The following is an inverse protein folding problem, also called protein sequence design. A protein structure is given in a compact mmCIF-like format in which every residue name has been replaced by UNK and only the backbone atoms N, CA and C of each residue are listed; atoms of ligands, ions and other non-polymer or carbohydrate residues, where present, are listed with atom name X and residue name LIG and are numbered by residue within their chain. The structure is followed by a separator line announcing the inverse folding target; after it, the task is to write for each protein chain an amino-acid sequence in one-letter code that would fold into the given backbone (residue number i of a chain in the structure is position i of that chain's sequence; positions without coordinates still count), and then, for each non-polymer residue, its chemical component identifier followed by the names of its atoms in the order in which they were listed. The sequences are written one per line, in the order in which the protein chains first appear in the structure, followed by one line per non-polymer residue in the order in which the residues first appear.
data_IF_220847341357
#
_entry.id   IF_220847341357
#
_cell.length_a   1.000
_cell.length_b   1.000
_cell.length_c   1.000
_cell.angle_alpha   90.00
_cell.angle_beta   90.00
_cell.angle_gamma   90.00
#
_symmetry.space_group_name_H-M   'P 1'
#
loop_
_entity.id
_entity.type
_entity.pdbx_description
1 polymer ?
#
# COMPACT_ATOMS: atom_id res chain seq x y z
N UNK A 1 11.80 50.07 12.68
CA UNK A 1 13.31 49.44 11.66
C UNK A 1 13.70 48.48 12.17
N UNK A 2 12.94 47.19 11.86
CA UNK A 2 13.65 45.47 12.06
C UNK A 2 13.57 44.79 11.20
N UNK A 3 13.66 44.05 10.27
CA UNK A 3 13.57 43.51 9.41
C UNK A 3 13.86 41.90 10.31
N UNK A 4 13.00 40.62 10.15
CA UNK A 4 13.28 39.50 10.73
C UNK A 4 13.36 38.71 9.59
N UNK A 5 14.00 38.34 8.80
CA UNK A 5 13.91 37.28 7.66
C UNK A 5 13.33 35.54 8.40
N UNK A 6 12.71 35.32 7.64
CA UNK A 6 11.83 33.87 7.75
C UNK A 6 12.38 32.76 6.51
N UNK A 7 13.35 32.00 6.99
CA UNK A 7 13.83 31.30 5.95
C UNK A 7 12.66 30.09 5.48
N UNK A 8 12.85 29.41 4.42
CA UNK A 8 12.57 28.45 3.90
C UNK A 8 13.27 27.38 4.35
N UNK A 9 12.73 25.90 4.91
CA UNK A 9 12.68 24.98 5.31
C UNK A 9 12.86 23.85 4.27
N UNK A 10 13.94 23.34 3.56
CA UNK A 10 13.42 22.24 2.49
C UNK A 10 12.40 21.08 3.58
N UNK A 11 11.55 20.58 2.92
CA UNK A 11 11.17 18.94 3.66
C UNK A 11 12.16 18.27 3.02
N UNK A 12 13.33 17.33 3.88
CA UNK A 12 14.27 16.44 4.00
C UNK A 12 13.29 14.97 4.18
N UNK A 13 12.95 14.54 3.02
CA UNK A 13 12.60 12.60 2.52
C UNK A 13 13.76 11.85 3.95
N UNK A 14 12.84 11.69 5.44
CA UNK A 14 13.36 10.66 6.18
C UNK A 14 12.51 9.17 5.62
N UNK A 15 13.90 8.48 5.21
CA UNK A 15 13.82 7.15 4.81
C UNK A 15 13.85 6.72 6.29
N UNK A 16 13.26 6.23 7.04
CA UNK A 16 13.25 5.34 7.96
C UNK A 16 13.80 4.38 7.89
N UNK A 17 15.49 4.43 8.38
CA UNK A 17 16.41 3.06 8.38
C UNK A 17 16.02 2.10 9.73
N UNK A 18 15.22 0.90 9.24
CA UNK A 18 15.28 -0.33 10.14
C UNK A 18 16.79 -0.81 10.33
N UNK A 19 17.00 -0.15 11.40
CA UNK A 19 18.53 -1.14 11.94
C UNK A 19 18.21 -2.76 12.38
N UNK A 20 18.22 -3.37 11.45
CA UNK A 20 18.48 -5.00 11.81
C UNK A 20 20.51 -5.43 12.45
N UNK A 21 20.23 -5.33 13.64
CA UNK A 21 21.43 -6.19 13.94
C UNK A 21 21.36 -7.24 13.61
N UNK A 22 22.26 -8.17 12.92
CA UNK A 22 22.33 -9.22 12.48
C UNK A 22 24.00 -9.83 13.01
N UNK A 23 24.04 -10.91 13.84
CA UNK A 23 25.31 -11.47 14.02
C UNK A 23 26.02 -11.96 12.62
N UNK A 24 27.24 -11.35 12.71
CA UNK A 24 28.20 -12.15 11.63
C UNK A 24 28.50 -13.65 11.91
N UNK A 25 27.81 -14.56 11.01
CA UNK A 25 28.58 -15.98 10.58
C UNK A 25 29.90 -15.99 10.11
N UNK A 26 30.85 -16.40 9.86
CA UNK A 26 31.82 -16.37 9.12
C UNK A 26 31.94 -17.99 8.30
N UNK A 27 31.49 -17.85 7.42
CA UNK A 27 31.97 -19.21 6.51
C UNK A 27 33.52 -19.21 6.30
N UNK A 28 33.15 -20.37 6.68
CA UNK A 28 34.91 -21.58 6.25
C UNK A 28 34.48 -22.56 5.42
N UNK A 29 35.06 -22.71 4.07
CA UNK A 29 34.87 -23.83 3.30
C UNK A 29 36.26 -24.25 3.22
N UNK A 30 36.24 -25.42 3.46
CA UNK A 30 38.10 -26.76 3.62
C UNK A 30 37.08 -28.28 3.17
N UNK A 31 38.00 -28.57 2.62
CA UNK A 31 38.01 -29.99 2.28
C UNK A 31 37.81 -31.38 2.88
N UNK A 32 37.01 -32.82 2.55
CA UNK A 32 36.93 -33.35 3.56
C UNK A 32 38.41 -34.15 3.99
N UNK A 33 38.03 -34.71 5.07
CA UNK A 33 38.95 -35.90 5.42
C UNK A 33 37.90 -37.35 6.15
N UNK A 34 37.95 -38.41 5.67
CA UNK A 34 36.85 -39.49 6.32
C UNK A 34 38.07 -39.93 7.69
N UNK A 35 37.77 -39.89 8.63
CA UNK A 35 37.93 -40.58 9.99
C UNK A 35 37.48 -41.00 10.95
N UNK A 36 37.07 -42.51 10.88
CA UNK A 36 36.83 -43.53 11.93
C UNK A 36 36.48 -43.11 12.98
N UNK A 37 36.04 -43.84 14.39
CA UNK A 37 35.66 -44.52 15.47
C UNK A 37 35.20 -43.06 16.83
N UNK A 38 34.23 -43.69 17.05
CA UNK A 38 33.97 -42.97 18.27
C UNK A 38 33.11 -41.98 19.45
N UNK A 39 32.41 -42.59 20.35
CA UNK A 39 31.62 -42.12 21.48
C UNK A 39 30.36 -41.57 20.89
N UNK A 40 29.19 -42.40 20.91
CA UNK A 40 27.68 -42.04 21.25
C UNK A 40 27.88 -41.09 22.40
N UNK A 41 27.09 -39.46 22.13
CA UNK A 41 26.97 -39.14 23.59
C UNK A 41 25.41 -39.55 24.28
N UNK A 42 25.88 -39.80 25.52
CA UNK A 42 24.67 -40.37 26.83
C UNK A 42 23.84 -39.17 26.64
N UNK A 43 22.51 -39.12 26.14
CA UNK A 43 21.48 -38.01 26.35
C UNK A 43 21.10 -37.85 28.02
N UNK A 44 21.34 -36.42 28.09
CA UNK A 44 20.88 -36.61 29.77
C UNK A 44 19.27 -37.17 29.56
N UNK A 45 18.72 -37.69 31.29
CA UNK A 45 17.89 -38.40 31.30
C UNK A 45 16.42 -37.35 31.37
N UNK A 46 15.30 -37.39 30.62
CA UNK A 46 14.48 -35.99 30.89
C UNK A 46 13.99 -35.70 32.56
N UNK A 47 14.08 -34.38 32.66
CA UNK A 47 13.99 -33.30 33.36
C UNK A 47 12.85 -33.95 33.82
N UNK A 48 12.11 -34.36 35.46
CA UNK A 48 11.03 -34.83 36.28
C UNK A 48 9.93 -33.46 35.81
N UNK A 49 8.57 -33.57 35.73
CA UNK A 49 7.70 -32.50 35.61
C UNK A 49 7.94 -31.97 36.58
N UNK A 50 7.77 -30.25 36.48
CA UNK A 50 7.69 -29.36 37.60
C UNK A 50 6.13 -29.36 38.62
N UNK A 51 6.24 -30.00 39.69
CA UNK A 51 5.21 -29.67 40.54
C UNK A 51 4.19 -28.52 40.39
N UNK A 52 2.90 -28.81 40.54
CA UNK A 52 1.88 -27.95 40.33
C UNK A 52 2.31 -26.66 41.13
N UNK A 53 2.21 -25.60 40.77
CA UNK A 53 2.08 -24.75 41.16
C UNK A 53 0.95 -24.26 42.30
N UNK A 54 0.70 -23.70 43.69
CA UNK A 54 -0.06 -23.18 44.57
C UNK A 54 -1.40 -22.34 44.03
N UNK A 55 -2.32 -22.65 44.06
CA UNK A 55 -3.39 -21.56 43.80
C UNK A 55 -2.74 -20.49 44.31
N UNK A 56 -3.16 -19.27 43.74
CA UNK A 56 -2.78 -17.83 43.99
C UNK A 56 -4.24 -17.49 44.57
N UNK A 57 -4.18 -16.94 46.06
CA UNK A 57 -4.70 -16.83 46.58
C UNK A 57 -5.33 -15.13 46.02
N UNK A 58 -6.33 -14.88 45.82
CA UNK A 58 -6.84 -13.82 45.33
C UNK A 58 -7.00 -13.00 46.28
N UNK A 59 -6.68 -11.84 46.24
CA UNK A 59 -6.92 -10.65 47.45
C UNK A 59 -7.79 -9.59 46.89
N UNK A 60 -9.10 -9.98 47.93
CA UNK A 60 -10.08 -9.03 47.73
C UNK A 60 -9.72 -7.40 47.48
N UNK A 61 -10.05 -6.91 46.40
CA UNK A 61 -10.15 -5.43 46.40
C UNK A 61 -10.93 -4.68 46.84
N UNK A 62 -10.62 -3.90 47.69
CA UNK A 62 -11.29 -2.87 48.45
C UNK A 62 -12.17 -1.76 47.27
N UNK A 63 -13.07 -1.45 47.70
CA UNK A 63 -13.98 -0.37 46.58
C UNK A 63 -13.54 0.80 46.78
N UNK A 64 -12.79 1.14 45.37
CA UNK A 64 -12.36 2.71 45.97
C UNK A 64 -13.57 3.39 45.52
N UNK A 65 -13.99 4.08 46.23
CA UNK A 65 -14.18 5.15 46.37
C UNK A 65 -14.33 6.37 45.20
N UNK A 66 -15.64 6.79 45.12
CA UNK A 66 -16.14 7.70 44.42
C UNK A 66 -15.84 9.39 44.27
N UNK A 67 -15.28 9.25 43.22
CA UNK A 67 -14.39 10.92 43.27
C UNK A 67 -15.33 12.05 42.62
N UNK A 68 -14.90 13.37 43.52
CA UNK A 68 -15.92 14.29 43.08
C UNK A 68 -16.21 14.62 41.98
N UNK A 69 -17.65 15.13 41.63
CA UNK A 69 -17.57 15.90 39.87
C UNK A 69 -16.97 17.36 39.96
N UNK A 70 -16.30 17.55 39.11
CA UNK A 70 -15.21 18.91 39.07
C UNK A 70 -16.32 19.39 37.94
N UNK A 71 -16.86 20.99 38.05
CA UNK A 71 -17.66 21.41 36.66
C UNK A 71 -16.97 21.67 36.06
N UNK A 72 -17.73 21.90 34.82
CA UNK A 72 -17.59 22.23 33.28
C UNK A 72 -17.24 23.42 33.32
N UNK A 73 -16.27 24.15 33.25
CA UNK A 73 -15.60 25.24 32.44
C UNK A 73 -16.03 24.97 31.20
N UNK A 74 -16.55 25.75 30.55
CA UNK A 74 -17.35 26.18 29.30
C UNK A 74 -16.30 26.95 28.35
N UNK A 75 -15.03 26.89 27.89
CA UNK A 75 -14.53 27.76 27.21
C UNK A 75 -15.12 28.12 25.50
N UNK A 76 -15.96 29.09 25.84
CA UNK A 76 -16.22 29.79 24.63
C UNK A 76 -16.02 30.85 23.85
N UNK A 77 -14.44 30.75 23.23
CA UNK A 77 -13.93 31.46 22.26
C UNK A 77 -13.09 31.07 21.68
N UNK A 78 -13.30 30.70 19.89
CA UNK A 78 -12.76 31.76 18.71
C UNK A 78 -14.14 31.91 17.92
N UNK A 79 -14.47 33.31 17.65
CA UNK A 79 -15.23 33.50 16.35
C UNK A 79 -14.37 34.69 16.14
N UNK A 80 -13.74 34.75 15.04
CA UNK A 80 -13.30 35.92 14.43
C UNK A 80 -11.72 35.25 13.30
N UNK A 81 -11.94 35.28 12.16
CA UNK A 81 -11.21 35.56 10.92
C UNK A 81 -11.84 35.03 9.31
N UNK A 82 -12.69 35.45 8.93
CA UNK A 82 -13.21 35.76 7.90
C UNK A 82 -13.45 37.05 7.62
N UNK A 83 -13.07 37.36 6.11
CA UNK A 83 -13.12 38.31 6.00
C UNK A 83 -11.26 39.40 5.92
N UNK A 84 -10.78 38.92 5.01
CA UNK A 84 -10.45 40.22 3.72
C UNK A 84 -8.84 40.08 2.88
N UNK A 85 -9.19 39.60 2.23
CA UNK A 85 -8.12 39.07 0.98
C UNK A 85 -8.72 39.41 -0.18
N UNK A 86 -10.19 40.25 -0.56
CA UNK A 86 -10.54 40.47 -2.18
C UNK A 86 -9.80 42.22 -2.61
N UNK A 87 -9.38 42.12 -3.55
CA UNK A 87 -8.21 43.31 -3.89
C UNK A 87 -7.22 43.74 -3.80
N UNK A 88 -6.36 43.54 -4.29
CA UNK A 88 -5.50 44.45 -5.25
C UNK A 88 -4.11 43.83 -5.70
N UNK A 89 -4.35 43.25 -6.74
CA UNK A 89 -2.69 43.12 -7.93
C UNK A 89 -3.67 43.66 -9.16
N UNK A 90 -3.65 44.99 -9.41
CA UNK A 90 -3.65 45.74 -11.03
C UNK A 90 -2.07 46.26 -11.17
N UNK A 91 -1.62 46.02 -12.09
CA UNK A 91 -0.10 46.72 -13.13
C UNK A 91 0.90 45.56 -12.92
N UNK A 92 1.23 45.05 -13.93
CA UNK A 92 1.64 45.62 -15.17
C UNK A 92 3.30 45.01 -15.09
N UNK A 93 4.42 44.97 -16.22
CA UNK A 93 3.62 44.60 -17.66
C UNK A 93 5.46 43.80 -17.94
N UNK A 94 4.83 43.17 -19.51
CA UNK A 94 5.78 42.96 -20.39
C UNK A 94 7.04 43.19 -20.18
N UNK A 95 8.67 42.04 -20.31
CA UNK A 95 9.34 42.27 -20.79
C UNK A 95 9.99 41.01 -21.42
N UNK A 96 9.96 41.50 -22.66
CA UNK A 96 10.28 41.06 -24.31
C UNK A 96 11.56 41.27 -23.65
N UNK A 97 12.53 39.84 -23.80
CA UNK A 97 13.91 39.88 -24.15
C UNK A 97 14.11 38.60 -24.86
N UNK A 98 14.44 38.55 -26.39
CA UNK A 98 14.46 37.27 -27.13
C UNK A 98 15.49 36.41 -27.15
N UNK A 99 15.29 35.61 -27.70
CA UNK A 99 16.12 34.16 -27.91
C UNK A 99 16.35 34.14 -29.96
N UNK A 100 17.08 34.05 -30.32
CA UNK A 100 16.97 34.37 -31.56
C UNK A 100 17.49 33.03 -32.31
N UNK A 101 16.86 32.34 -33.40
CA UNK A 101 17.04 31.27 -34.26
C UNK A 101 17.66 29.82 -33.33
N UNK A 102 17.02 28.62 -34.33
CA UNK A 102 17.52 28.75 -36.11
C UNK A 102 16.72 28.82 -37.00
N UNK A 103 17.16 29.19 -37.89
CA UNK A 103 16.30 29.05 -39.08
C UNK A 103 15.95 28.07 -40.11
N UNK A 104 14.89 28.04 -40.05
CA UNK A 104 14.02 27.09 -40.96
C UNK A 104 14.55 27.05 -42.44
N UNK A 105 14.76 25.41 -42.75
CA UNK A 105 14.92 25.18 -44.14
C UNK A 105 13.38 25.35 -44.80
N UNK A 106 13.54 25.88 -45.84
CA UNK A 106 12.67 26.31 -47.02
C UNK A 106 12.29 25.02 -47.63
N UNK A 107 10.60 24.84 -47.03
CA UNK A 107 10.18 22.99 -47.64
C UNK A 107 8.83 23.77 -48.95
N UNK A 108 9.27 23.13 -49.82
CA UNK A 108 8.43 23.91 -51.46
C UNK A 108 6.85 23.53 -50.78
N UNK A 109 5.61 24.47 -51.26
CA UNK A 109 4.69 23.96 -51.15
C UNK A 109 4.13 22.84 -52.05
N UNK A 110 2.77 22.75 -51.26
CA UNK A 110 2.63 20.99 -51.97
C UNK A 110 1.26 21.79 -53.50
N UNK A 111 1.22 20.41 -54.04
CA UNK A 111 0.14 21.04 -55.48
C UNK A 111 -1.39 21.12 -54.82
N UNK A 112 -1.95 22.21 -55.39
CA UNK A 112 -3.52 22.70 -55.52
C UNK A 112 -3.86 21.39 -55.31
N UNK A 113 -4.22 20.28 -54.75
CA UNK A 113 -5.73 19.50 -55.36
C UNK A 113 -7.09 20.31 -55.33
N UNK A 114 -7.53 20.08 -56.22
CA UNK A 114 -8.76 20.09 -57.00
C UNK A 114 -10.22 19.59 -56.00
N UNK A 115 -11.18 20.42 -55.64
CA UNK A 115 -12.14 19.97 -55.19
C UNK A 115 -13.07 18.52 -55.54
N UNK A 116 -12.88 17.65 -54.89
CA UNK A 116 -13.59 16.26 -54.50
C UNK A 116 -14.85 16.17 -54.70
N UNK A 117 -15.75 15.46 -55.41
CA UNK A 117 -17.09 15.77 -55.12
C UNK A 117 -17.74 15.16 -53.79
N UNK A 118 -18.67 15.67 -53.05
CA UNK A 118 -19.34 15.88 -52.40
C UNK A 118 -20.00 14.29 -51.53
N UNK A 119 -18.76 13.85 -50.63
CA UNK A 119 -19.14 12.67 -49.82
C UNK A 119 -20.15 13.31 -48.58
N UNK A 120 -21.13 12.60 -48.41
CA UNK A 120 -22.84 12.49 -47.40
C UNK A 120 -22.09 13.23 -45.93
N UNK A 121 -22.64 14.32 -45.78
CA UNK A 121 -22.05 14.27 -44.06
C UNK A 121 -21.97 13.35 -43.43
N UNK A 122 -20.32 12.60 -42.93
CA UNK A 122 -20.93 11.72 -41.55
C UNK A 122 -21.42 11.91 -40.27
N UNK A 123 -22.31 11.17 -40.66
CA UNK A 123 -23.45 10.82 -38.84
C UNK A 123 -22.31 10.33 -38.20
N UNK A 124 -21.27 10.80 -37.09
CA UNK A 124 -21.18 9.77 -36.08
C UNK A 124 -21.86 8.72 -35.85
N UNK A 125 -22.18 7.42 -35.99
CA UNK A 125 -22.53 6.68 -34.71
C UNK A 125 -22.78 7.04 -33.65
N UNK A 126 -24.13 7.29 -33.06
CA UNK A 126 -24.12 7.78 -31.60
C UNK A 126 -23.69 6.98 -30.59
N UNK A 127 -22.43 7.54 -30.11
CA UNK A 127 -21.64 6.99 -28.81
C UNK A 127 -22.81 6.56 -27.93
N UNK A 128 -23.03 5.15 -27.82
CA UNK A 128 -24.15 4.94 -26.44
C UNK A 128 -22.82 4.74 -25.22
N UNK A 129 -23.11 5.27 -24.14
CA UNK A 129 -21.92 5.83 -23.16
C UNK A 129 -21.12 4.27 -22.91
N UNK A 130 -20.26 4.06 -23.23
CA UNK A 130 -19.32 2.76 -22.76
C UNK A 130 -19.40 3.08 -21.47
N UNK A 131 -20.19 2.02 -20.83
CA UNK A 131 -20.15 1.39 -19.11
C UNK A 131 -18.89 0.72 -19.77
N UNK A 132 -18.08 0.72 -19.48
CA UNK A 132 -17.09 -0.14 -19.42
C UNK A 132 -17.28 -1.34 -18.49
N UNK A 133 -17.51 -2.55 -18.83
CA UNK A 133 -18.00 -3.88 -18.46
C UNK A 133 -16.67 -3.96 -17.89
N UNK A 134 -16.65 -3.89 -16.43
CA UNK A 134 -15.48 -4.18 -15.65
C UNK A 134 -15.77 -5.93 -15.56
N UNK A 135 -14.87 -6.57 -16.63
CA UNK A 135 -14.75 -7.97 -16.68
C UNK A 135 -13.94 -8.35 -15.59
N UNK A 136 -14.27 -8.69 -14.23
CA UNK A 136 -13.86 -8.75 -12.61
C UNK A 136 -12.84 -10.54 -13.41
N UNK A 137 -11.44 -10.05 -13.44
CA UNK A 137 -10.91 -10.94 -13.72
C UNK A 137 -11.27 -12.15 -12.79
N UNK A 138 -11.48 -13.57 -13.55
CA UNK A 138 -11.80 -14.48 -12.91
C UNK A 138 -10.41 -15.32 -12.11
N UNK A 139 -9.89 -14.79 -10.85
CA UNK A 139 -8.92 -14.99 -10.04
C UNK A 139 -8.27 -16.51 -10.31
N UNK A 140 -6.84 -16.73 -10.80
CA UNK A 140 -6.15 -17.86 -10.77
C UNK A 140 -6.59 -18.70 -9.39
N UNK A 141 -6.65 -20.24 -10.40
CA UNK A 141 -6.77 -21.55 -8.81
C UNK A 141 -5.60 -21.26 -8.15
N UNK A 142 -6.00 -21.37 -6.39
CA UNK A 142 -4.86 -20.76 -5.89
C UNK A 142 -3.81 -22.70 -5.84
N UNK A 143 -2.79 -21.68 -5.71
CA UNK A 143 -1.96 -23.02 -5.55
C UNK A 143 -1.88 -22.83 -3.88
N UNK A 144 -2.05 -23.76 -3.27
CA UNK A 144 -2.07 -23.91 -1.64
C UNK A 144 -0.92 -23.52 -0.97
N UNK A 145 -0.33 -22.45 -0.43
CA UNK A 145 0.66 -22.01 0.39
C UNK A 145 0.00 -21.19 1.48
N UNK A 146 -0.28 -21.68 2.92
CA UNK A 146 -0.51 -20.76 3.98
C UNK A 146 -1.57 -20.57 4.67
N UNK A 147 -1.96 -21.55 5.34
CA UNK A 147 -3.69 -21.59 6.08
C UNK A 147 -3.72 -20.57 7.23
N UNK A 148 -2.47 -19.63 7.47
CA UNK A 148 -2.72 -18.79 8.24
C UNK A 148 -1.23 -17.75 7.95
N UNK A 149 -1.85 -16.54 7.81
CA UNK A 149 -0.82 -15.45 7.93
C UNK A 149 0.37 -15.42 9.04
N UNK A 150 1.80 -15.44 8.40
CA UNK A 150 2.71 -15.86 9.89
C UNK A 150 2.23 -14.54 10.92
N UNK A 151 2.99 -14.68 12.08
CA UNK A 151 2.85 -13.59 13.29
C UNK A 151 3.65 -12.47 12.87
N UNK A 152 4.74 -12.35 12.32
CA UNK A 152 5.24 -11.17 11.55
C UNK A 152 4.64 -10.64 10.63
N UNK A 153 3.72 -11.45 9.46
CA UNK A 153 3.31 -11.01 9.04
C UNK A 153 3.75 -11.17 7.63
N UNK A 154 5.09 -11.96 7.44
CA UNK A 154 6.05 -11.92 6.00
C UNK A 154 5.69 -13.30 5.66
N UNK A 155 5.87 -13.24 4.19
CA UNK A 155 5.98 -14.04 3.35
C UNK A 155 6.81 -14.04 2.02
N UNK A 156 7.49 -14.74 2.11
CA UNK A 156 8.42 -15.45 0.43
C UNK A 156 7.72 -15.57 -0.60
N UNK A 157 7.75 -14.90 -1.55
CA UNK A 157 6.85 -15.06 -2.82
C UNK A 157 8.55 -15.07 -4.13
N UNK A 158 8.02 -15.89 -4.88
CA UNK A 158 8.57 -15.66 -6.18
C UNK A 158 7.86 -15.63 -7.75
N UNK A 159 8.18 -14.62 -8.56
CA UNK A 159 7.99 -13.99 -9.74
C UNK A 159 8.39 -15.26 -10.55
N UNK A 160 7.74 -15.19 -11.89
CA UNK A 160 8.02 -15.98 -12.62
C UNK A 160 9.71 -15.71 -13.39
N UNK A 161 10.15 -14.65 -13.29
CA UNK A 161 11.36 -14.00 -13.69
C UNK A 161 12.26 -14.12 -13.08
N UNK A 162 12.21 -14.79 -12.00
CA UNK A 162 13.34 -14.71 -10.95
C UNK A 162 13.15 -13.34 -9.93
N UNK A 163 11.98 -12.94 -10.02
CA UNK A 163 11.66 -11.81 -8.36
C UNK A 163 11.68 -12.79 -7.33
N UNK A 164 11.99 -12.82 -6.57
CA UNK A 164 11.89 -12.54 -5.04
C UNK A 164 11.69 -11.70 -4.20
N UNK A 165 10.41 -11.93 -3.69
CA UNK A 165 9.95 -10.37 -2.94
C UNK A 165 9.56 -11.35 -1.10
N UNK A 166 9.77 -10.11 0.08
CA UNK A 166 9.32 -10.30 0.98
C UNK A 166 7.68 -9.75 0.98
N UNK A 167 6.89 -10.38 1.39
CA UNK A 167 5.60 -9.34 1.84
C UNK A 167 5.09 -9.54 3.10
N UNK A 168 4.74 -8.59 3.22
CA UNK A 168 4.09 -7.94 4.72
C UNK A 168 2.66 -7.30 4.81
N UNK A 169 1.57 -7.91 5.56
CA UNK A 169 0.47 -7.99 5.19
C UNK A 169 -0.47 -7.27 6.62
N UNK A 170 -0.86 -6.25 6.63
CA UNK A 170 -1.56 -5.91 7.64
C UNK A 170 -3.03 -5.50 7.59
N UNK A 171 -4.33 -6.14 7.84
CA UNK A 171 -5.44 -5.71 7.61
C UNK A 171 -6.17 -4.30 8.56
N UNK A 172 -7.11 -3.54 8.04
CA UNK A 172 -7.83 -2.41 8.79
C UNK A 172 -9.41 -2.93 8.79
N UNK A 173 -9.95 -3.44 9.60
CA UNK A 173 -11.12 -3.08 9.09
C UNK A 173 -12.21 -2.96 10.09
N UNK A 174 -13.02 -2.14 10.02
CA UNK A 174 -13.06 -0.94 8.77
C UNK A 174 -11.85 -0.44 8.81
N UNK A 175 -11.54 0.38 7.53
CA UNK A 175 -10.47 1.22 6.94
C UNK A 175 -11.06 2.45 7.45
N UNK A 176 -9.92 3.65 8.07
CA UNK A 176 -10.39 5.14 8.24
C UNK A 176 -10.39 5.68 7.24
N UNK A 177 -11.77 6.80 7.32
CA UNK A 177 -12.26 7.10 5.95
C UNK A 177 -10.97 8.40 5.52
N UNK A 178 -10.18 8.59 6.84
CA UNK A 178 -8.88 9.69 6.37
C UNK A 178 -7.71 8.70 6.77
N UNK A 179 -6.42 8.79 5.75
CA UNK A 179 -5.40 8.43 5.67
C UNK A 179 -4.46 8.88 7.16
N UNK A 180 -4.44 8.49 8.17
CA UNK A 180 -3.45 8.45 9.38
C UNK A 180 -2.15 9.15 9.21
N UNK A 181 -1.84 8.76 7.97
CA UNK A 181 -0.13 9.30 7.91
C UNK A 181 -0.07 10.71 7.05
N UNK A 182 -1.27 10.94 6.02
CA UNK A 182 -1.67 11.45 5.36
C UNK A 182 -3.39 12.62 5.48
N UNK A 183 -3.06 13.29 6.27
CA UNK A 183 -4.78 13.85 7.13
C UNK A 183 -5.37 15.15 5.76
N UNK A 184 -4.12 15.32 5.16
CA UNK A 184 -4.45 16.38 4.04
C UNK A 184 -5.01 16.01 3.02
N UNK A 185 -5.09 14.48 2.74
CA UNK A 185 -5.18 13.74 1.46
C UNK A 185 -7.18 13.54 1.48
N UNK A 186 -7.42 13.16 0.58
CA UNK A 186 -8.77 12.93 -0.30
C UNK A 186 -9.05 11.84 0.81
N UNK A 187 -10.59 12.17 1.55
CA UNK A 187 -11.46 11.19 2.54
C UNK A 187 -12.20 10.66 1.53
N UNK A 188 -11.90 9.16 1.77
CA UNK A 188 -12.69 8.11 0.91
C UNK A 188 -14.14 7.70 2.14
N UNK A 189 -14.92 7.20 1.38
CA UNK A 189 -16.49 6.88 2.26
C UNK A 189 -16.82 5.22 1.46
N UNK A 190 -16.97 4.83 2.21
CA UNK A 190 -18.03 3.82 1.27
C UNK A 190 -19.90 4.27 0.71
N UNK A 191 -19.93 3.56 -0.26
CA UNK A 191 -21.87 3.20 -0.57
C UNK A 191 -22.41 2.78 0.95
N UNK A 192 -23.65 3.26 0.56
CA UNK A 192 -24.52 3.07 1.89
C UNK A 192 -24.93 1.55 2.02
N UNK A 193 -24.97 1.25 2.87
CA UNK A 193 -24.69 -0.28 3.45
C UNK A 193 -23.58 -1.44 3.11
N UNK A 194 -22.50 -0.33 2.59
CA UNK A 194 -20.88 -0.86 2.77
C UNK A 194 -20.04 -0.63 3.94
N UNK A 195 -19.16 -0.84 3.44
CA UNK A 195 -18.02 -1.08 4.56
C UNK A 195 -16.50 -0.91 3.91
N UNK A 196 -15.72 0.14 4.39
CA UNK A 196 -14.13 0.13 3.41
C UNK A 196 -13.39 -1.14 4.72
N UNK A 197 -12.54 -1.87 3.83
CA UNK A 197 -11.23 -2.91 4.82
C UNK A 197 -9.82 -2.26 3.40
N UNK A 198 -8.77 -1.69 4.72
CA UNK A 198 -7.94 -1.30 4.10
C UNK A 198 -6.81 -2.48 4.28
N UNK A 199 -6.06 -2.91 2.88
CA UNK A 199 -4.94 -3.99 2.97
C UNK A 199 -3.59 -3.24 3.15
N UNK A 200 -2.73 -3.21 3.66
CA UNK A 200 -1.17 -2.36 4.43
C UNK A 200 -0.66 -3.89 3.28
N UNK A 201 -0.03 -2.96 2.05
CA UNK A 201 1.04 -4.47 1.98
C UNK A 201 2.53 -4.07 1.81
N UNK A 202 3.32 -4.31 2.32
CA UNK A 202 5.06 -3.57 2.52
C UNK A 202 5.40 -4.98 1.22
N UNK A 203 6.56 -4.40 0.70
CA UNK A 203 7.04 -5.21 -0.28
C UNK A 203 8.30 -5.36 -0.25
N UNK A 204 9.77 -5.92 0.08
CA UNK A 204 11.02 -5.81 -0.27
C UNK A 204 11.18 -6.99 -1.48
N UNK A 205 12.24 -6.78 -2.51
CA UNK A 205 13.16 -7.52 -3.55
C UNK A 205 13.79 -7.94 -2.62
N UNK A 206 13.99 -8.83 -2.06
CA UNK A 206 15.12 -9.73 -1.63
C UNK A 206 15.88 -10.57 -2.42
N UNK A 207 15.46 -10.84 -4.35
CA UNK A 207 16.40 -11.37 -5.27
C UNK A 207 17.25 -10.23 -5.65
N UNK A 208 17.45 -10.80 -7.02
CA UNK A 208 19.04 -10.18 -7.68
C UNK A 208 18.01 -9.71 -9.00
N UNK A 209 16.80 -9.44 -9.21
CA UNK A 209 16.28 -9.10 -9.97
C UNK A 209 15.51 -8.09 -10.25
N UNK A 210 15.15 -6.72 -10.51
CA UNK A 210 14.51 -5.24 -10.41
C UNK A 210 13.17 -5.82 -10.67
N UNK A 211 11.93 -5.54 -10.21
CA UNK A 211 10.50 -5.24 -10.35
C UNK A 211 9.70 -4.48 -10.21
N UNK A 212 8.82 -4.04 -10.89
CA UNK A 212 7.57 -3.18 -10.53
C UNK A 212 6.61 -3.54 -9.35
N UNK A 213 6.63 -2.97 -8.19
CA UNK A 213 5.73 -2.70 -6.89
C UNK A 213 4.23 -2.33 -7.10
N UNK A 214 3.46 -3.09 -8.13
CA UNK A 214 2.28 -2.79 -8.62
C UNK A 214 1.25 -4.27 -7.77
N UNK A 215 1.92 -4.72 -7.12
CA UNK A 215 1.14 -6.35 -6.04
C UNK A 215 -0.12 -5.81 -5.89
N UNK A 216 -1.04 -4.49 -5.03
CA UNK A 216 -1.97 -4.18 -4.67
C UNK A 216 -2.97 -4.28 -6.13
N UNK A 217 -2.11 -4.33 -7.52
CA UNK A 217 -2.70 -4.91 -8.00
C UNK A 217 -3.76 -6.11 -8.66
N UNK A 218 -3.65 -7.02 -7.84
CA UNK A 218 -3.67 -8.19 -7.95
C UNK A 218 -3.96 -9.31 -6.52
N UNK A 219 -4.90 -7.87 -5.85
CA UNK A 219 -5.38 -8.85 -4.57
C UNK A 219 -7.04 -8.88 -4.57
N UNK A 220 -7.67 -9.80 -3.72
CA UNK A 220 -8.99 -9.84 -3.50
C UNK A 220 -9.05 -9.83 -1.77
N UNK A 221 -10.15 -9.78 -1.34
CA UNK A 221 -11.11 -10.16 -0.58
C UNK A 221 -11.71 -11.43 -0.49
N UNK A 222 -11.39 -12.77 0.25
CA UNK A 222 -12.85 -13.57 -0.01
C UNK A 222 -13.56 -13.80 1.22
N UNK A 223 -14.70 -14.00 1.04
CA UNK A 223 -15.49 -14.42 2.42
C UNK A 223 -16.12 -15.54 2.42
N UNK A 224 -16.47 -15.79 3.65
CA UNK A 224 -16.64 -17.47 4.20
C UNK A 224 -17.72 -18.33 3.07
N UNK A 225 -18.55 -17.78 1.95
CA UNK A 225 -18.98 -18.40 0.81
C UNK A 225 -18.55 -18.76 -0.20
N UNK A 226 -17.04 -17.87 -0.44
CA UNK A 226 -16.04 -18.34 -1.09
C UNK A 226 -15.92 -17.09 -2.12
N UNK A 227 -16.82 -15.74 -2.45
CA UNK A 227 -17.41 -14.90 -3.01
C UNK A 227 -15.93 -13.90 -2.75
N UNK A 228 -15.43 -13.40 -3.92
CA UNK A 228 -13.89 -12.49 -4.30
C UNK A 228 -14.94 -11.24 -4.51
N UNK A 229 -14.23 -10.51 -3.47
CA UNK A 229 -14.17 -8.97 -3.45
C UNK A 229 -12.97 -8.44 -4.19
N UNK A 230 -12.72 -7.52 -5.34
CA UNK A 230 -11.70 -6.74 -5.85
C UNK A 230 -11.45 -6.08 -5.41
N UNK A 231 -10.16 -4.97 -5.18
CA UNK A 231 -10.09 -3.57 -4.56
C UNK A 231 -11.15 -2.44 -5.28
N UNK A 232 -11.48 -1.45 -4.45
CA UNK A 232 -11.66 -0.23 -5.12
C UNK A 232 -10.68 0.30 -6.04
N UNK A 233 -10.92 0.49 -7.02
CA UNK A 233 -9.71 1.29 -7.99
C UNK A 233 -9.54 2.57 -7.50
N UNK A 234 -10.64 3.72 -7.86
CA UNK A 234 -10.46 4.79 -7.04
C UNK A 234 -10.12 5.14 -5.41
N UNK A 235 -10.94 4.79 -4.78
CA UNK A 235 -10.15 5.10 -3.51
C UNK A 235 -9.10 4.33 -3.29
N UNK A 236 -8.55 3.68 -4.11
CA UNK A 236 -7.09 2.65 -3.77
C UNK A 236 -6.24 3.94 -4.41
N UNK A 237 -5.85 4.89 -5.71
CA UNK A 237 -5.68 5.29 -6.23
C UNK A 237 -6.14 6.35 -5.45
N UNK A 238 -7.11 7.09 -4.99
CA UNK A 238 -6.84 8.39 -3.62
C UNK A 238 -5.93 7.96 -2.65
N UNK A 239 -5.94 7.23 -2.14
CA UNK A 239 -5.04 6.39 -1.28
C UNK A 239 -3.26 6.54 -1.55
N UNK A 240 -3.40 6.24 -2.69
CA UNK A 240 -1.71 6.12 -3.29
C UNK A 240 -1.63 7.53 -3.48
N UNK A 241 -0.59 7.88 -2.83
CA UNK A 241 0.12 9.28 -3.69
C UNK A 241 1.13 9.11 -4.77
N UNK A 242 1.56 7.82 -4.62
CA UNK A 242 2.70 7.93 -6.58
C UNK A 242 2.20 6.33 -6.53
N UNK A 243 2.38 6.52 -8.03
CA UNK A 243 2.40 5.07 -8.76
C UNK A 243 3.02 4.13 -8.64
N UNK A 244 2.79 2.86 -9.01
CA UNK A 244 4.15 1.71 -9.37
C UNK A 244 5.32 2.20 -9.40
N UNK A 245 6.48 1.49 -8.14
CA UNK A 245 7.75 1.62 -8.37
C UNK A 245 8.84 0.79 -8.72
N UNK A 246 9.48 1.07 -9.22
CA UNK A 246 10.78 -0.01 -9.42
C UNK A 246 11.35 -0.17 -8.07
N UNK A 247 11.29 -1.65 -7.80
CA UNK A 247 11.90 -2.13 -7.01
C UNK A 247 13.19 -2.63 -7.65
N UNK A 248 14.29 -2.07 -7.13
CA UNK A 248 15.96 -2.88 -6.81
C UNK A 248 16.23 -3.69 -6.11
N UNK A 249 17.08 -4.83 -6.17
CA UNK A 249 17.69 -5.47 -4.95
C UNK A 249 17.68 -4.69 -3.80
N UNK A 250 16.93 -5.29 -2.91
CA UNK A 250 16.98 -5.05 -1.45
C UNK A 250 16.38 -3.73 -0.83
N UNK A 251 15.41 -3.06 -2.18
CA UNK A 251 14.81 -2.03 -1.59
C UNK A 251 13.23 -2.54 -1.41
N UNK A 252 12.56 -1.85 -0.91
CA UNK A 252 11.15 -1.97 -0.27
C UNK A 252 10.47 -1.35 -0.32
N UNK A 253 8.74 -1.47 -0.42
CA UNK A 253 8.09 0.13 -0.64
C UNK A 253 7.01 -0.81 0.28
N UNK A 254 5.90 0.47 0.89
CA UNK A 254 4.47 0.11 1.32
C UNK A 254 3.37 0.32 0.07
N UNK A 255 2.60 -0.59 -0.04
CA UNK A 255 1.20 -0.45 -0.48
C UNK A 255 -0.06 -0.22 0.12
N UNK A 256 -1.12 0.08 0.16
CA UNK A 256 -2.28 -0.24 0.36
C UNK A 256 -3.32 -0.30 -0.51
N UNK A 257 -4.45 -0.83 -0.54
CA UNK A 257 -5.57 -1.51 -1.42
C UNK A 257 -6.69 -1.28 -0.60
N UNK A 258 -7.75 -0.31 -0.85
CA UNK A 258 -8.63 -0.57 -0.58
C UNK A 258 -9.85 -1.36 -0.80
N UNK A 259 -10.49 -2.11 -0.47
CA UNK A 259 -11.67 -3.01 -0.54
C UNK A 259 -13.01 -2.01 -0.48
N UNK A 260 -14.14 -2.30 -0.93
CA UNK A 260 -15.69 -1.75 -0.98
C UNK A 260 -15.98 -2.91 -0.82
N UNK A 261 -17.03 -3.59 0.77
CA UNK A 261 -17.52 -4.81 0.72
C UNK A 261 -18.82 -4.34 1.66
N UNK A 262 -19.52 -5.08 1.13
CA UNK A 262 -21.33 -5.24 2.27
C UNK A 262 -21.18 -5.14 3.81
N UNK A 263 -21.77 -4.17 4.28
CA UNK A 263 -21.51 -4.39 5.44
C UNK A 263 -21.50 -5.25 6.24
N UNK A 264 -22.26 -6.66 6.14
CA UNK A 264 -23.01 -7.70 6.89
C UNK A 264 -21.92 -9.00 6.49
N UNK A 265 -21.08 -9.00 5.14
CA UNK A 265 -20.08 -9.97 4.91
C UNK A 265 -19.06 -10.24 5.79
N UNK A 266 -19.09 -11.96 6.21
CA UNK A 266 -18.01 -12.23 7.18
C UNK A 266 -16.76 -12.27 6.45
N UNK A 267 -15.38 -11.49 6.11
CA UNK A 267 -14.06 -12.18 5.49
C UNK A 267 -13.72 -13.08 6.25
N UNK A 268 -13.18 -14.03 5.35
CA UNK A 268 -12.00 -14.99 5.87
C UNK A 268 -11.01 -15.48 5.49
N UNK A 269 -10.80 -14.85 4.39
CA UNK A 269 -9.19 -14.55 3.64
C UNK A 269 -8.86 -13.53 2.77
N UNK A 270 -7.50 -12.57 2.61
CA UNK A 270 -7.18 -11.61 1.95
C UNK A 270 -6.00 -12.94 1.06
N UNK A 271 -6.23 -12.75 -0.43
CA UNK A 271 -5.37 -13.38 -1.81
C UNK A 271 -4.62 -12.11 -2.10
N UNK A 272 -3.52 -12.43 -2.74
CA UNK A 272 -2.38 -12.14 -3.24
C UNK A 272 -1.41 -12.74 -4.50
N UNK A 273 -1.66 -12.30 -5.92
CA UNK A 273 -1.16 -12.93 -6.75
C UNK A 273 -0.19 -12.07 -7.40
N UNK A 274 1.21 -12.11 -7.60
CA UNK A 274 2.64 -11.70 -8.08
C UNK A 274 2.00 -11.55 -9.85
N UNK A 275 1.43 -12.33 -10.08
CA UNK A 275 0.58 -11.86 -11.62
C UNK A 275 -0.37 -12.71 -11.72
N UNK A 276 -1.48 -11.80 -11.83
CA UNK A 276 -2.83 -12.40 -12.38
C UNK A 276 -2.49 -13.57 -13.64
N UNK A 277 -2.94 -14.83 -13.61
CA UNK A 277 -3.41 -15.73 -15.06
C UNK A 277 -1.67 -15.72 -15.77
N UNK A 278 -0.84 -15.67 -15.04
CA UNK A 278 0.79 -16.56 -15.54
C UNK A 278 1.19 -16.48 -14.11
N UNK A 279 1.21 -16.49 -13.09
CA UNK A 279 1.46 -16.47 -11.78
C UNK A 279 1.85 -18.23 -11.44
N UNK A 280 2.69 -18.61 -11.05
CA UNK A 280 2.81 -19.76 -10.69
C UNK A 280 2.46 -20.08 -8.50
N UNK A 281 2.72 -18.60 -8.01
CA UNK A 281 1.98 -18.48 -7.11
C UNK A 281 1.41 -17.40 -6.25
N UNK A 282 0.37 -17.68 -5.81
CA UNK A 282 -0.86 -17.15 -5.30
C UNK A 282 -0.95 -17.43 -3.85
N UNK A 283 -0.68 -16.41 -3.05
CA UNK A 283 -0.86 -16.38 -1.30
C UNK A 283 -2.82 -16.38 -0.97
N UNK A 284 -3.16 -17.10 0.11
CA UNK A 284 -4.16 -16.89 0.20
C UNK A 284 -3.85 -16.91 1.63
N UNK A 285 -4.36 -15.88 2.86
CA UNK A 285 -4.19 -16.01 4.24
C UNK A 285 -5.81 -16.00 4.85
N UNK A 286 -6.22 -16.48 5.77
CA UNK A 286 -6.93 -16.69 6.67
C UNK A 286 -6.52 -14.98 7.48
N UNK A 287 -7.99 -14.60 7.62
CA UNK A 287 -8.22 -13.19 8.60
C UNK A 287 -8.40 -13.66 9.39
N UNK A 288 -7.57 -13.07 10.72
CA UNK A 288 -7.94 -13.55 12.25
C UNK A 288 -8.79 -12.83 12.79
#
# INVERSE_FOLDING_TARGET
MTFAAVAAVAAAGGATAWALHRPRHPSASGPLAPDTTGSEPAFPAPKPPAAPRPPVQATPVAPAGRAPRRPLVAVAWIVAAAVAVAALTLLDPVTTAGHRGPRAAASSPPPVQAPIPGTPPYQPPYEQPYQPQETIPTPPSPVPVGDVLPPDGSVLMDGDSGEEMMVRVRVSNPAPSINPYDPTGPTIEPRLGYRLVAVSIFVENVGGVPFMSDVEKNTWLVDRDGRTYPRHIEMTDARQGYPGIRLNPRSGHGRVAIFEVKGNVDLDRFRLSVHPGRARQTQDWRLA
#
